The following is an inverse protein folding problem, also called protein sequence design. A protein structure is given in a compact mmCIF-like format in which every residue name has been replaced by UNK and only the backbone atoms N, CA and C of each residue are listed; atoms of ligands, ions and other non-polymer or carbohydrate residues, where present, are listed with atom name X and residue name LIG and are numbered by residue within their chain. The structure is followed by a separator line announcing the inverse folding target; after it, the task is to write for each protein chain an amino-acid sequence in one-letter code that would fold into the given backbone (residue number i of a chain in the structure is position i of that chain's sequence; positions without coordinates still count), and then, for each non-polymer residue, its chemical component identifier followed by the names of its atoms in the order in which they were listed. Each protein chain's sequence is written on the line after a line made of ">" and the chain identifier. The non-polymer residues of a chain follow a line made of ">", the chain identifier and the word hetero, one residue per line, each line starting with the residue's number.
data_IF_313400823762
#
_entry.id   IF_313400823762
#
_cell.length_a   1.000
_cell.length_b   1.000
_cell.length_c   1.000
_cell.angle_alpha   90.00
_cell.angle_beta   90.00
_cell.angle_gamma   90.00
#
_symmetry.space_group_name_H-M   'P 1'
#
loop_
_entity.id
_entity.type
_entity.pdbx_description
1 polymer ?
#
# COMPACT_ATOMS: atom_id res chain seq x y z
N UNK A 1 -9.71 -9.85 -2.96
CA UNK A 1 -10.59 -9.75 -4.03
C UNK A 1 -8.88 -9.41 -4.89
N UNK A 2 -9.03 -10.00 -6.22
CA UNK A 2 -7.64 -10.19 -7.03
C UNK A 2 -7.95 -8.89 -7.64
N UNK A 3 -6.94 -7.94 -8.21
CA UNK A 3 -6.83 -6.54 -8.47
C UNK A 3 -6.15 -6.86 -9.66
N UNK A 4 -6.38 -6.90 -10.84
CA UNK A 4 -5.84 -6.61 -12.75
C UNK A 4 -5.38 -5.55 -12.90
N UNK A 5 -3.87 -5.34 -12.99
CA UNK A 5 -3.89 -3.78 -14.31
C UNK A 5 -2.46 -4.00 -14.71
N UNK A 6 -2.35 -3.31 -15.85
CA UNK A 6 -1.39 -2.92 -16.34
C UNK A 6 -0.40 -2.79 -15.76
N UNK A 7 1.11 -3.53 -15.89
CA UNK A 7 2.36 -3.42 -15.72
C UNK A 7 2.63 -1.75 -16.10
N UNK A 8 3.42 -1.25 -15.11
CA UNK A 8 3.60 0.12 -14.63
C UNK A 8 2.59 1.17 -14.85
N UNK A 9 1.78 0.90 -14.55
CA UNK A 9 0.37 1.58 -14.03
C UNK A 9 0.77 2.20 -12.81
N UNK A 10 0.34 3.83 -12.68
CA UNK A 10 0.42 4.20 -11.52
C UNK A 10 -0.46 3.36 -10.19
N UNK A 11 -1.24 2.38 -10.85
CA UNK A 11 -2.13 1.45 -9.46
C UNK A 11 -1.33 0.74 -9.33
N UNK A 12 -0.39 -0.13 -10.02
CA UNK A 12 0.40 -0.90 -9.72
C UNK A 12 1.74 -0.69 -8.57
N UNK A 13 2.22 1.25 -9.22
CA UNK A 13 3.03 1.75 -7.86
C UNK A 13 2.77 1.79 -6.56
N UNK A 14 1.28 2.27 -7.18
CA UNK A 14 0.97 2.92 -5.56
C UNK A 14 0.74 2.23 -4.33
N UNK A 15 -0.01 0.77 -4.96
CA UNK A 15 -0.56 -0.56 -4.11
C UNK A 15 1.60 -1.35 -3.84
N UNK A 16 2.00 -1.04 -4.53
CA UNK A 16 3.54 -1.55 -4.33
C UNK A 16 4.37 -0.80 -3.11
N UNK A 17 3.96 0.75 -3.44
CA UNK A 17 4.90 1.27 -2.42
C UNK A 17 4.01 1.67 -1.23
N UNK A 18 2.83 1.33 -0.95
CA UNK A 18 2.04 1.56 0.11
C UNK A 18 2.48 -0.17 1.12
N UNK A 19 1.92 -1.65 0.31
CA UNK A 19 2.26 -3.08 0.82
C UNK A 19 4.32 -2.73 1.56
N UNK A 20 5.34 -1.80 0.54
CA UNK A 20 6.42 -1.74 1.31
C UNK A 20 6.80 -1.29 2.43
N UNK A 21 5.90 0.07 2.37
CA UNK A 21 6.16 0.98 3.28
C UNK A 21 5.54 0.32 4.69
N UNK A 22 4.28 -0.75 4.59
CA UNK A 22 3.77 -1.12 5.87
C UNK A 22 4.65 -2.12 6.08
N UNK A 23 5.92 -2.83 5.20
CA UNK A 23 6.98 -3.96 5.95
C UNK A 23 8.19 -3.01 6.49
N UNK A 24 8.13 -1.54 6.19
CA UNK A 24 9.43 -0.42 6.58
C UNK A 24 8.95 0.17 7.74
N UNK A 25 8.08 0.71 7.93
CA UNK A 25 7.35 1.24 9.24
C UNK A 25 6.26 0.63 10.18
N UNK A 26 6.56 -0.08 11.04
CA UNK A 26 6.35 -0.80 12.36
C UNK A 26 4.92 0.11 12.55
N UNK A 27 4.92 1.06 12.86
CA UNK A 27 3.93 1.98 13.72
C UNK A 27 2.98 2.30 12.77
N UNK A 28 3.00 2.51 11.63
CA UNK A 28 2.22 2.33 10.58
C UNK A 28 1.14 1.08 10.29
N UNK A 29 2.06 -0.11 10.17
CA UNK A 29 1.89 -1.05 10.20
C UNK A 29 0.52 -1.50 11.36
N UNK A 30 1.03 -1.24 12.84
CA UNK A 30 0.58 -1.76 13.84
C UNK A 30 -0.68 -0.45 13.69
N UNK A 31 -0.92 0.47 13.46
CA UNK A 31 -1.93 1.53 12.71
C UNK A 31 -3.33 0.88 12.18
N UNK A 32 -2.41 0.82 10.48
CA UNK A 32 -3.49 -0.06 9.73
C UNK A 32 -4.26 -1.07 10.53
N UNK A 33 -3.48 -1.98 10.94
CA UNK A 33 -3.76 -3.79 11.81
C UNK A 33 -4.76 -2.99 12.31
N UNK A 34 -4.66 -2.58 13.56
CA UNK A 34 -5.35 -1.91 14.75
C UNK A 34 -6.75 -1.75 14.14
N UNK A 35 -6.84 -0.41 13.15
CA UNK A 35 -7.87 -0.12 12.20
C UNK A 35 -8.60 -0.93 11.43
N UNK A 36 -8.23 -2.23 11.16
CA UNK A 36 -8.89 -3.17 10.18
C UNK A 36 -9.29 -4.24 11.58
N UNK A 37 -8.68 -4.07 12.66
CA UNK A 37 -9.43 -5.45 13.68
C UNK A 37 -10.67 -4.26 13.96
N UNK A 38 -10.51 -3.43 14.33
CA UNK A 38 -11.91 -2.19 14.96
C UNK A 38 -13.12 -2.64 13.98
N UNK A 39 -12.75 -1.88 12.49
CA UNK A 39 -13.62 -1.98 11.62
C UNK A 39 -14.12 -3.57 11.69
N UNK A 40 -13.43 -4.61 11.64
CA UNK A 40 -13.73 -5.88 11.39
C UNK A 40 -15.30 -6.46 12.51
N UNK A 41 -14.97 -5.68 13.68
CA UNK A 41 -16.19 -6.04 14.49
C UNK A 41 -17.42 -5.14 14.22
N UNK A 42 -17.16 -4.35 13.08
CA UNK A 42 -18.83 -3.57 13.13
C UNK A 42 -19.66 -4.30 11.92
N UNK A 43 -21.22 -4.40 11.95
CA UNK A 43 -21.94 -4.53 10.87
C UNK A 43 -21.36 -3.63 9.28
N UNK A 44 -21.56 -4.19 8.46
CA UNK A 44 -21.10 -2.72 7.53
C UNK A 44 -22.22 -3.57 6.65
N UNK A 45 -23.01 -2.67 5.74
CA UNK A 45 -24.47 -2.77 4.70
C UNK A 45 -23.32 -3.63 3.34
N UNK A 46 -22.17 -3.35 3.13
CA UNK A 46 -21.38 -4.13 2.15
C UNK A 46 -20.19 -4.01 1.92
N UNK A 47 -18.84 -4.62 1.50
CA UNK A 47 -17.53 -4.74 1.65
C UNK A 47 -17.13 -3.35 0.69
N UNK A 48 -17.91 -2.72 0.41
CA UNK A 48 -16.99 -1.17 -0.32
C UNK A 48 -17.56 -0.18 0.81
N UNK A 49 -18.46 -0.36 1.82
CA UNK A 49 -18.63 0.29 2.85
C UNK A 49 -17.21 0.06 3.33
N UNK A 50 -16.93 -1.11 3.94
CA UNK A 50 -16.04 -1.75 4.78
C UNK A 50 -14.57 -1.09 4.04
N UNK A 51 -14.62 -0.75 3.09
CA UNK A 51 -13.30 -0.73 2.37
C UNK A 51 -13.13 1.15 2.66
N UNK A 52 -14.06 1.65 2.18
CA UNK A 52 -14.22 2.91 2.58
C UNK A 52 -13.86 3.58 3.79
N UNK A 53 -14.22 3.19 4.55
CA UNK A 53 -14.00 3.55 5.97
C UNK A 53 -12.34 3.48 6.45
N UNK A 54 -11.54 2.44 5.72
CA UNK A 54 -10.17 2.71 6.03
C UNK A 54 -9.83 3.64 5.43
N UNK A 55 -10.08 4.48 4.33
CA UNK A 55 -9.81 5.89 3.09
C UNK A 55 -9.02 6.56 4.24
N UNK A 56 -8.94 7.38 4.97
CA UNK A 56 -8.77 8.67 5.48
C UNK A 56 -7.42 7.90 5.87
N UNK A 57 -6.90 6.53 7.16
CA UNK A 57 -5.83 6.10 7.58
C UNK A 57 -4.95 5.77 5.97
N UNK A 58 -5.35 4.80 5.46
CA UNK A 58 -4.90 5.12 3.87
C UNK A 58 -4.20 6.42 3.06
N UNK A 59 -4.73 6.68 3.03
CA UNK A 59 -4.39 8.49 2.53
C UNK A 59 -3.38 8.74 3.38
N UNK A 60 -3.36 9.09 4.78
CA UNK A 60 -2.12 9.54 5.38
C UNK A 60 -0.94 8.45 5.77
N UNK A 61 -0.93 7.29 5.63
CA UNK A 61 -0.39 6.20 5.56
C UNK A 61 0.50 6.51 3.99
N UNK A 62 -0.17 6.51 2.59
CA UNK A 62 0.40 6.51 1.64
C UNK A 62 1.18 7.69 1.76
N UNK A 63 0.82 9.49 1.70
CA UNK A 63 1.41 10.04 1.90
C UNK A 63 2.83 10.00 2.42
N UNK A 64 2.96 9.59 3.51
CA UNK A 64 4.30 8.93 4.33
C UNK A 64 4.83 8.35 3.18
N UNK A 65 4.52 7.21 3.15
CA UNK A 65 5.17 6.32 1.52
C UNK A 65 5.58 7.17 0.38
N UNK A 66 4.56 8.26 -0.14
CA UNK A 66 5.19 8.95 -0.89
C UNK A 66 6.47 9.87 -0.50
N UNK A 67 6.44 10.48 0.58
CA UNK A 67 7.58 11.27 0.89
C UNK A 67 9.11 10.20 1.31
N UNK A 68 9.11 8.82 1.70
CA UNK A 68 9.64 8.00 1.41
C UNK A 68 10.23 7.55 0.22
N UNK A 69 9.23 7.44 -0.67
CA UNK A 69 9.82 7.08 -2.03
C UNK A 69 10.78 8.41 -2.68
N UNK A 70 10.31 9.60 -2.22
CA UNK A 70 10.67 10.47 -3.15
C UNK A 70 12.30 10.45 -2.52
N UNK A 71 12.72 10.25 -1.05
CA UNK A 71 13.77 10.49 -0.68
C UNK A 71 14.80 9.16 -1.18
N UNK A 72 14.21 8.35 -2.00
CA UNK A 72 15.14 7.60 -2.16
C UNK A 72 15.01 6.04 -1.72
N UNK A 73 14.33 5.87 -0.89
CA UNK A 73 14.29 4.85 0.05
C UNK A 73 13.52 3.53 -0.26
N UNK A 74 12.78 4.14 -1.17
CA UNK A 74 12.41 2.65 -2.24
C UNK A 74 12.00 2.51 -3.02
N UNK A 75 12.60 1.62 -3.53
CA UNK A 75 13.10 0.79 -4.70
C UNK A 75 12.00 0.18 -5.65
N UNK A 76 11.47 0.86 -6.47
CA UNK A 76 10.07 -0.51 -7.39
C UNK A 76 10.94 -1.35 -7.65
N UNK A 77 9.93 -2.73 -7.56
CA UNK A 77 10.59 -3.88 -8.05
C UNK A 77 11.20 -4.16 -9.28
N UNK A 78 10.44 -2.91 -10.25
CA UNK A 78 10.81 -2.63 -11.50
C UNK A 78 12.36 -2.53 -11.51
N UNK A 79 13.27 -1.59 -10.60
CA UNK A 79 14.57 -1.84 -10.90
C UNK A 79 15.90 -2.79 -10.41
N UNK A 80 14.49 -3.90 -10.05
CA UNK A 80 15.30 -5.13 -9.73
C UNK A 80 15.07 -5.84 -10.70
N UNK A 81 14.29 -5.71 -11.79
CA UNK A 81 14.29 -6.53 -13.15
C UNK A 81 15.08 -5.91 -14.35
N UNK A 82 15.34 -5.11 -14.42
CA UNK A 82 16.24 -4.77 -15.80
C UNK A 82 18.13 -4.90 -15.11
N UNK A 83 18.07 -5.72 -13.97
CA UNK A 83 19.49 -5.57 -13.75
C UNK A 83 19.84 -7.43 -13.92
N UNK A 84 18.36 -8.08 -14.18
CA UNK A 84 19.06 -9.49 -14.30
C UNK A 84 18.83 -10.23 -15.90
N UNK A 85 18.83 -9.02 -16.71
CA UNK A 85 19.08 -9.27 -18.31
C UNK A 85 20.17 -8.91 -18.73
N UNK A 86 21.69 -9.42 -18.41
CA UNK A 86 22.90 -9.13 -18.78
C UNK A 86 23.41 -10.89 -19.42
N UNK A 87 23.86 -11.13 -20.44
CA UNK A 87 23.99 -11.93 -21.41
C UNK A 87 24.31 -13.27 -20.76
#
# INVERSE_FOLDING_TARGET
>A
MLHICRSGSDWERRHLLFRDWLRHDARDHEAYATLKQSLAQRDWPDMNAYASAKGPLIEDITARAEKWAAQGAWLSPRLFTEFRDVP
#
